data_IF_181966131448
#
_entry.id   IF_181966131448
#
_cell.length_a   1.000
_cell.length_b   1.000
_cell.length_c   1.000
_cell.angle_alpha   90.00
_cell.angle_beta   90.00
_cell.angle_gamma   90.00
#
_symmetry.space_group_name_H-M   'P 1'
#
loop_
_entity.id
_entity.type
_entity.pdbx_description
1 polymer ?
#
# COMPACT_ATOMS: atom_id res chain seq x y z
N UNK A 1 25.17 -73.61 -16.44
CA UNK A 1 24.61 -72.13 -16.33
C UNK A 1 23.58 -71.74 -16.16
N UNK A 2 23.53 -71.26 -15.26
CA UNK A 2 21.98 -70.25 -14.77
C UNK A 2 22.17 -69.24 -15.42
N UNK A 3 21.09 -68.58 -15.88
CA UNK A 3 20.61 -67.46 -15.87
C UNK A 3 19.12 -66.80 -15.66
N UNK A 4 19.37 -66.40 -14.66
CA UNK A 4 17.72 -65.46 -13.43
C UNK A 4 17.59 -64.25 -14.76
N UNK A 5 16.50 -64.55 -14.42
CA UNK A 5 15.59 -62.55 -15.17
C UNK A 5 13.97 -62.41 -14.45
N UNK A 6 14.65 -61.30 -14.21
CA UNK A 6 13.73 -60.66 -12.88
C UNK A 6 12.15 -59.96 -12.93
N UNK A 7 11.96 -60.51 -11.47
CA UNK A 7 10.41 -59.62 -11.24
C UNK A 7 10.21 -58.43 -11.53
N UNK A 8 9.35 -57.55 -12.45
CA UNK A 8 8.89 -56.66 -12.12
C UNK A 8 8.14 -56.05 -11.10
N UNK A 9 8.12 -55.22 -10.15
CA UNK A 9 7.42 -55.23 -8.88
C UNK A 9 6.84 -53.66 -9.50
N UNK A 10 5.70 -53.48 -9.90
CA UNK A 10 4.99 -51.89 -10.40
C UNK A 10 4.83 -50.98 -8.47
N UNK A 11 5.49 -50.34 -8.23
CA UNK A 11 4.76 -49.52 -7.57
C UNK A 11 3.41 -48.00 -8.06
N UNK A 12 2.84 -48.11 -7.22
CA UNK A 12 1.88 -47.59 -7.28
C UNK A 12 1.59 -45.67 -6.26
N UNK A 13 2.42 -45.18 -7.13
CA UNK A 13 2.84 -43.87 -6.63
C UNK A 13 1.05 -43.16 -6.17
N UNK A 14 0.80 -42.95 -5.56
CA UNK A 14 -0.66 -42.35 -4.81
C UNK A 14 0.11 -40.71 -4.82
N UNK A 15 -0.56 -39.76 -5.30
CA UNK A 15 -0.21 -38.00 -5.50
C UNK A 15 -1.44 -37.69 -4.21
N UNK A 16 -0.79 -37.15 -3.26
CA UNK A 16 -1.35 -36.17 -2.43
C UNK A 16 -1.22 -34.47 -3.16
N UNK A 17 -2.80 -33.87 -3.08
CA UNK A 17 -2.75 -32.87 -3.94
C UNK A 17 -2.60 -32.47 -2.18
N UNK A 18 -1.82 -31.50 -1.71
CA UNK A 18 -1.65 -30.39 -0.72
C UNK A 18 -2.24 -29.19 -1.33
N UNK A 19 -3.83 -28.84 -0.30
CA UNK A 19 -4.05 -27.65 -0.56
C UNK A 19 -3.43 -26.60 0.15
N UNK A 20 -2.76 -25.43 -1.02
CA UNK A 20 -1.98 -24.27 -0.16
C UNK A 20 -3.40 -23.56 -0.20
N UNK A 21 -3.04 -23.20 0.91
CA UNK A 21 -3.84 -21.73 1.58
C UNK A 21 -3.63 -20.50 0.70
N UNK A 22 -5.01 -20.22 0.18
CA UNK A 22 -5.07 -19.19 -0.28
C UNK A 22 -4.52 -17.88 0.04
N UNK A 23 -2.96 -17.47 0.31
CA UNK A 23 -2.86 -16.66 0.90
C UNK A 23 -3.36 -15.17 0.68
N UNK A 24 -3.82 -14.25 1.25
CA UNK A 24 -4.41 -13.20 0.88
C UNK A 24 -3.80 -12.55 -0.32
N UNK A 25 -3.98 -11.88 -1.82
CA UNK A 25 -2.73 -11.40 -2.59
C UNK A 25 -1.77 -10.72 -2.05
N UNK A 26 -0.50 -10.97 -2.33
CA UNK A 26 0.34 -9.42 -2.19
C UNK A 26 0.17 -8.97 -3.13
N UNK A 27 -0.02 -7.25 -3.01
CA UNK A 27 -0.79 -6.57 -3.62
C UNK A 27 0.00 -6.57 -5.23
N UNK A 28 -1.35 -7.30 -5.88
CA UNK A 28 -1.25 -7.43 -7.67
C UNK A 28 -0.16 -6.42 -8.48
N UNK A 29 0.57 -6.56 -9.05
CA UNK A 29 1.76 -5.74 -9.83
C UNK A 29 0.56 -5.04 -11.03
N UNK A 30 -0.66 -5.70 -11.16
CA UNK A 30 -1.60 -4.69 -12.08
C UNK A 30 -1.86 -3.57 -10.99
N UNK A 31 -2.37 -3.49 -9.84
CA UNK A 31 -3.26 -2.78 -8.65
C UNK A 31 -1.74 -1.34 -8.60
N UNK A 32 -0.24 -1.96 -8.21
CA UNK A 32 0.55 -1.46 -8.17
C UNK A 32 0.72 -0.57 -9.20
N UNK A 33 0.69 -0.95 -10.58
CA UNK A 33 0.85 0.00 -12.06
C UNK A 33 -0.15 1.00 -11.72
N UNK A 34 -1.10 0.40 -11.69
CA UNK A 34 -2.52 1.40 -11.72
C UNK A 34 -2.22 2.40 -10.61
N UNK A 35 -1.75 2.31 -9.28
CA UNK A 35 -1.74 3.47 -8.25
C UNK A 35 -0.18 3.98 -8.47
N UNK A 36 0.52 3.66 -9.46
CA UNK A 36 1.87 4.32 -9.93
C UNK A 36 1.41 5.50 -10.77
N UNK A 37 0.96 5.03 -11.73
CA UNK A 37 0.04 5.79 -12.47
C UNK A 37 -0.61 7.20 -11.96
N UNK A 38 -2.12 6.88 -11.08
CA UNK A 38 -2.82 7.69 -10.06
C UNK A 38 -1.90 8.61 -9.49
N UNK A 39 -1.09 8.04 -8.68
CA UNK A 39 -0.01 9.02 -7.93
C UNK A 39 0.76 10.16 -8.67
N UNK A 40 1.50 9.34 -9.80
CA UNK A 40 1.98 10.60 -10.39
C UNK A 40 1.36 11.78 -10.60
N UNK A 41 0.17 11.50 -11.42
CA UNK A 41 -1.06 13.00 -11.06
C UNK A 41 -1.51 13.58 -9.74
N UNK A 42 -1.76 12.46 -8.99
CA UNK A 42 -2.30 13.29 -7.89
C UNK A 42 -1.34 13.64 -6.64
N UNK A 43 -0.08 13.25 -6.99
CA UNK A 43 0.82 13.58 -5.74
C UNK A 43 1.40 15.23 -6.09
N UNK A 44 1.67 15.55 -7.44
CA UNK A 44 1.77 16.76 -8.33
C UNK A 44 0.71 17.48 -7.90
N UNK A 45 -0.37 17.54 -8.09
CA UNK A 45 -1.79 18.37 -7.36
C UNK A 45 -1.87 18.29 -6.05
N UNK A 46 -1.42 17.39 -5.13
CA UNK A 46 -1.89 17.12 -4.04
C UNK A 46 -0.44 18.73 -3.34
N UNK A 47 0.85 18.29 -3.72
CA UNK A 47 1.98 19.38 -3.34
C UNK A 47 1.40 20.61 -4.10
N UNK A 48 0.51 20.84 -5.31
CA UNK A 48 0.86 22.03 -5.66
C UNK A 48 -0.44 22.97 -5.09
N UNK A 49 -1.17 22.53 -4.66
CA UNK A 49 -2.35 23.22 -3.73
C UNK A 49 -2.35 23.03 -2.53
N UNK A 50 -1.02 21.95 -1.64
CA UNK A 50 -1.19 22.09 -0.37
C UNK A 50 -2.43 21.65 0.03
N UNK A 51 -2.59 20.32 -0.32
CA UNK A 51 -4.16 19.64 0.46
C UNK A 51 -3.62 18.26 -0.01
N UNK A 52 -4.35 17.57 0.71
CA UNK A 52 -4.56 15.25 0.31
C UNK A 52 -4.88 15.36 -0.23
N UNK A 53 -5.64 14.68 -1.13
CA UNK A 53 -6.62 14.03 -1.80
C UNK A 53 -6.70 12.79 -1.78
N UNK A 54 -7.76 11.90 -1.59
CA UNK A 54 -8.02 10.20 -1.56
C UNK A 54 -9.14 10.23 -2.26
N UNK A 55 -9.07 8.59 -2.06
CA UNK A 55 -10.46 7.67 -2.47
C UNK A 55 -10.05 6.42 -2.23
N UNK A 56 -10.97 5.39 -2.68
CA UNK A 56 -10.48 3.85 -3.01
C UNK A 56 -10.28 3.39 -4.28
N UNK A 57 -9.23 2.64 -4.60
CA UNK A 57 -9.12 1.82 -5.79
C UNK A 57 -10.16 0.33 -5.70
N UNK A 58 -10.80 0.58 -6.68
CA UNK A 58 -11.94 0.01 -6.87
C UNK A 58 -11.13 -1.57 -7.97
N UNK A 59 -11.82 -2.60 -7.44
CA UNK A 59 -11.69 -3.84 -8.37
C UNK A 59 -12.94 -4.00 -9.06
N UNK A 60 -12.70 -4.16 -10.40
CA UNK A 60 -13.63 -4.94 -12.05
C UNK A 60 -13.96 -6.29 -11.71
N UNK A 61 -14.78 -6.72 -12.02
CA UNK A 61 -15.08 -8.63 -12.63
C UNK A 61 -14.17 -8.57 -13.35
N UNK A 62 -13.84 -7.97 -14.32
CA UNK A 62 -12.69 -8.49 -15.17
C UNK A 62 -11.31 -8.69 -15.18
N UNK A 63 -10.60 -7.93 -14.04
CA UNK A 63 -9.85 -7.74 -12.99
C UNK A 63 -8.70 -6.36 -12.95
N UNK A 64 -9.85 -5.43 -14.35
CA UNK A 64 -9.61 -4.05 -14.02
C UNK A 64 -9.30 -3.19 -12.79
N UNK A 65 -8.78 -2.07 -12.69
CA UNK A 65 -8.79 -1.37 -11.89
C UNK A 65 -9.12 0.02 -12.23
N UNK A 66 -10.36 0.64 -11.22
CA UNK A 66 -10.54 2.41 -11.17
C UNK A 66 -10.09 2.87 -9.85
N UNK A 67 -10.01 3.89 -9.96
CA UNK A 67 -10.20 4.67 -8.58
C UNK A 67 -11.66 5.59 -8.46
N UNK A 68 -12.42 5.45 -7.41
CA UNK A 68 -13.51 6.61 -7.21
C UNK A 68 -13.11 7.45 -7.16
N UNK A 69 -14.33 8.99 -7.45
CA UNK A 69 -14.10 10.06 -7.70
C UNK A 69 -13.05 10.56 -6.40
N UNK A 70 -12.52 11.34 -6.48
CA UNK A 70 -11.55 12.36 -5.86
C UNK A 70 -12.21 12.90 -4.62
N UNK A 71 -11.35 12.94 -3.61
CA UNK A 71 -11.87 13.93 -2.38
C UNK A 71 -10.98 14.82 -2.39
N UNK A 72 -10.83 16.26 -1.85
CA UNK A 72 -9.83 16.89 -1.45
C UNK A 72 -10.19 17.79 -0.18
N UNK A 73 -9.18 17.40 1.11
CA UNK A 73 -8.89 17.09 1.97
C UNK A 73 -8.14 18.51 2.44
N UNK A 74 -7.53 18.35 3.34
CA UNK A 74 -6.72 19.65 4.08
C UNK A 74 -4.93 19.56 4.07
N UNK A 75 -4.76 19.74 4.86
CA UNK A 75 -2.93 19.89 4.75
C UNK A 75 -2.96 18.28 5.58
N UNK A 76 -3.29 18.00 6.03
CA UNK A 76 -3.08 16.73 7.36
C UNK A 76 -4.35 15.89 7.34
N UNK A 77 -5.27 15.90 6.61
CA UNK A 77 -6.62 15.05 6.18
C UNK A 77 -7.18 14.91 5.11
N UNK A 78 -7.70 13.83 4.91
CA UNK A 78 -8.57 14.10 3.69
C UNK A 78 -9.97 12.70 4.32
N UNK A 79 -11.10 13.02 3.46
CA UNK A 79 -12.03 12.20 3.45
C UNK A 79 -12.92 11.80 2.60
N UNK A 80 -12.29 9.94 2.11
CA UNK A 80 -13.14 9.72 0.90
C UNK A 80 -14.28 9.59 0.92
N UNK A 81 -15.19 9.84 -0.42
CA UNK A 81 -16.76 9.98 -0.43
C UNK A 81 -17.16 8.72 -0.52
N UNK A 82 -18.25 8.25 0.34
CA UNK A 82 -19.21 7.20 0.22
C UNK A 82 -18.73 6.09 -1.18
N UNK A 83 -18.37 5.07 -0.67
CA UNK A 83 -18.03 3.91 -1.80
C UNK A 83 -19.94 3.22 -2.01
N UNK A 84 -20.66 3.41 -3.28
CA UNK A 84 -21.84 2.96 -4.01
C UNK A 84 -21.40 1.53 -3.38
N UNK A 85 -22.75 0.80 -3.12
CA UNK A 85 -23.44 -0.64 -2.93
C UNK A 85 -22.86 -1.19 -3.75
N UNK A 86 -22.09 -2.74 -3.97
CA UNK A 86 -21.91 -3.57 -4.90
C UNK A 86 -20.50 -3.09 -5.54
N UNK A 87 -19.74 -2.06 -5.39
CA UNK A 87 -18.33 -1.70 -5.94
C UNK A 87 -17.39 -2.64 -4.58
N UNK A 88 -16.22 -3.41 -5.55
CA UNK A 88 -15.29 -3.82 -4.81
C UNK A 88 -13.95 -3.02 -4.24
N UNK A 89 -13.90 -2.63 -3.46
CA UNK A 89 -12.93 -1.87 -2.95
C UNK A 89 -11.64 -2.96 -2.59
N UNK A 90 -10.60 -2.53 -3.43
CA UNK A 90 -9.31 -3.24 -3.38
C UNK A 90 -8.41 -2.77 -2.33
N UNK A 91 -8.00 -1.19 -2.47
CA UNK A 91 -7.57 -0.36 -1.34
C UNK A 91 -8.00 0.86 -1.20
N UNK A 92 -7.86 1.56 0.20
CA UNK A 92 -7.47 2.50 0.13
C UNK A 92 -6.33 3.68 -0.70
N UNK A 93 -6.58 5.15 -1.12
CA UNK A 93 -5.16 5.23 -1.29
C UNK A 93 -5.23 7.13 -0.54
N UNK A 94 -4.46 7.61 -0.60
CA UNK A 94 -4.39 8.91 -0.33
C UNK A 94 -2.84 9.55 -0.16
N UNK A 95 -2.81 11.41 -0.92
CA UNK A 95 -1.25 11.72 -0.92
C UNK A 95 -1.45 12.67 0.69
N UNK A 96 -0.16 12.39 1.26
CA UNK A 96 0.55 13.98 2.13
C UNK A 96 -0.02 14.96 1.62
N UNK A 97 0.25 16.29 1.80
CA UNK A 97 0.02 17.48 0.98
C UNK A 97 1.87 18.08 0.82
N UNK A 98 1.43 19.54 0.69
CA UNK A 98 2.96 19.82 0.36
C UNK A 98 3.66 19.89 1.83
N UNK A 99 5.20 19.70 1.54
CA UNK A 99 6.07 19.68 2.40
C UNK A 99 6.03 20.41 3.14
N UNK A 100 6.04 20.39 4.65
CA UNK A 100 6.08 21.15 6.36
C UNK A 100 7.23 20.78 6.86
N UNK A 101 7.94 21.86 7.16
CA UNK A 101 9.08 20.94 8.77
C UNK A 101 8.43 20.91 10.10
N UNK A 102 7.32 20.95 10.05
CA UNK A 102 6.22 20.91 10.96
C UNK A 102 6.10 19.63 11.19
N UNK A 103 5.75 18.76 10.55
CA UNK A 103 4.87 17.65 10.15
C UNK A 103 5.97 16.85 9.57
N UNK A 104 5.67 15.47 10.14
CA UNK A 104 6.50 14.06 9.66
C UNK A 104 5.54 13.75 8.50
N UNK A 105 5.55 14.51 7.40
CA UNK A 105 4.62 13.76 6.20
C UNK A 105 5.32 13.01 5.43
N UNK A 106 6.59 12.21 5.74
CA UNK A 106 6.94 11.08 4.62
C UNK A 106 7.13 10.04 4.84
N UNK A 107 6.22 9.62 6.29
CA UNK A 107 5.59 8.10 6.59
C UNK A 107 4.57 8.09 6.82
N UNK A 108 3.80 6.90 6.62
CA UNK A 108 2.26 7.28 7.12
C UNK A 108 2.00 7.35 8.41
N UNK A 109 1.07 7.96 8.83
CA UNK A 109 0.39 8.44 10.30
C UNK A 109 -0.06 7.03 10.80
N UNK A 110 -0.18 7.22 12.23
CA UNK A 110 -0.90 6.38 12.88
C UNK A 110 -2.57 6.41 12.29
N UNK A 111 -2.80 7.11 12.36
CA UNK A 111 -4.68 7.17 11.73
C UNK A 111 -4.48 6.68 10.77
N UNK A 112 -3.69 6.96 9.73
CA UNK A 112 -3.65 5.96 8.28
C UNK A 112 -3.87 4.18 8.66
N UNK A 113 -2.98 4.12 9.64
CA UNK A 113 -2.77 2.30 9.72
C UNK A 113 -3.76 1.92 10.20
N UNK A 114 -4.28 2.61 11.61
CA UNK A 114 -5.57 2.02 12.36
C UNK A 114 -6.89 2.47 11.34
N UNK A 115 -6.72 3.40 10.54
CA UNK A 115 -8.04 3.60 9.67
C UNK A 115 -8.37 2.39 8.79
N UNK A 116 -7.22 2.57 7.85
CA UNK A 116 -7.13 0.86 7.01
C UNK A 116 -7.07 -0.54 7.76
N UNK A 117 -6.80 -0.67 8.93
CA UNK A 117 -6.56 -1.81 9.84
C UNK A 117 -8.43 -1.84 10.18
N UNK A 118 -8.69 -1.06 10.73
CA UNK A 118 -10.54 -0.53 10.62
C UNK A 118 -11.10 -1.61 9.59
N UNK A 119 -10.78 -0.60 9.07
CA UNK A 119 -11.85 -1.01 7.76
C UNK A 119 -11.23 -2.39 6.92
N UNK A 120 -10.61 -2.73 7.19
CA UNK A 120 -9.72 -4.25 6.67
C UNK A 120 -9.29 -4.49 4.95
N UNK A 121 -9.23 -2.76 4.24
CA UNK A 121 -8.26 -3.04 3.61
C UNK A 121 -6.89 -2.69 3.47
N UNK A 122 -6.15 -2.68 2.46
CA UNK A 122 -4.72 -2.35 2.28
C UNK A 122 -4.94 -0.52 2.04
N UNK A 123 -3.66 0.05 1.86
CA UNK A 123 -3.91 1.50 1.85
C UNK A 123 -2.56 1.65 0.98
N UNK A 124 -2.81 2.94 0.12
CA UNK A 124 -1.24 3.66 -0.67
C UNK A 124 -1.56 4.83 -0.21
N UNK A 125 0.02 5.43 0.12
CA UNK A 125 0.74 6.62 0.97
C UNK A 125 1.14 7.47 -0.15
N UNK A 126 1.19 8.47 -0.80
CA UNK A 126 1.88 9.28 -1.51
C UNK A 126 2.50 10.26 -0.47
N UNK A 127 3.94 10.38 -0.67
CA UNK A 127 4.63 12.13 0.01
C UNK A 127 5.41 13.07 -0.83
N UNK A 128 5.09 13.78 -0.31
CA UNK A 128 6.12 15.43 -1.07
C UNK A 128 7.37 15.34 -1.13
N UNK A 129 8.25 14.26 -0.56
CA UNK A 129 9.23 13.64 -1.17
C UNK A 129 9.00 12.59 -1.92
N UNK A 130 8.09 12.81 -2.53
CA UNK A 130 8.15 11.59 -3.77
C UNK A 130 8.09 9.86 -3.46
N UNK A 131 7.73 9.60 -1.98
CA UNK A 131 8.05 8.18 -2.03
C UNK A 131 6.51 7.42 -2.00
N UNK A 132 6.42 6.60 -2.03
CA UNK A 132 4.84 5.82 -2.20
C UNK A 132 5.28 4.52 -1.22
N UNK A 133 4.41 4.68 -0.20
CA UNK A 133 3.85 3.82 0.96
C UNK A 133 3.42 2.72 0.42
N UNK A 134 3.28 1.91 0.65
CA UNK A 134 1.89 0.66 0.88
C UNK A 134 1.75 -0.15 1.99
N UNK A 135 0.55 0.41 2.49
CA UNK A 135 0.32 -0.03 4.24
C UNK A 135 -0.55 -1.60 4.24
N UNK A 136 0.00 -2.28 5.29
CA UNK A 136 -1.29 -4.04 5.14
C UNK A 136 -2.13 -3.54 6.33
N UNK A 137 -3.62 -3.86 5.76
CA UNK A 137 -4.58 -3.25 6.83
C UNK A 137 -4.67 -4.49 7.68
N UNK A 138 -3.99 -5.91 7.35
CA UNK A 138 -4.81 -6.64 8.33
C UNK A 138 -3.15 -6.89 9.25
N UNK A 139 -2.30 -6.33 9.00
CA UNK A 139 -0.85 -6.58 10.09
C UNK A 139 -0.42 -5.10 10.27
N UNK A 140 -0.93 -3.95 9.94
CA UNK A 140 -0.44 -2.84 10.05
C UNK A 140 1.40 -2.69 10.46
N UNK A 141 1.57 -3.40 8.86
CA UNK A 141 2.94 -3.50 8.68
C UNK A 141 2.87 -2.36 7.36
N UNK A 142 4.25 -1.30 7.12
CA UNK A 142 4.30 -0.19 6.16
C UNK A 142 5.43 -0.22 5.47
N UNK A 143 5.73 -0.38 4.11
CA UNK A 143 6.57 -0.59 3.49
C UNK A 143 6.62 0.25 2.03
N UNK A 144 7.58 1.07 1.93
CA UNK A 144 7.83 1.72 0.65
C UNK A 144 7.68 0.60 -0.49
N UNK A 145 7.13 1.13 -1.94
CA UNK A 145 6.80 0.87 -2.92
C UNK A 145 7.95 1.19 -3.84
N UNK A 146 8.57 2.39 -3.62
CA UNK A 146 9.46 2.86 -4.19
C UNK A 146 9.93 4.29 -3.53
N UNK A 147 10.80 4.61 -3.32
CA UNK A 147 11.68 5.82 -2.39
C UNK A 147 11.33 6.84 -2.91
N UNK A 148 12.52 7.94 -2.34
CA UNK A 148 12.74 9.10 -2.72
C UNK A 148 12.83 9.59 -3.78
N UNK A 149 11.91 10.57 -4.25
CA UNK A 149 12.03 10.86 -5.50
C UNK A 149 11.30 9.96 -6.57
N UNK A 150 10.27 9.21 -6.43
CA UNK A 150 9.86 8.12 -7.44
C UNK A 150 8.69 8.57 -8.02
N UNK A 151 7.41 9.61 -7.26
CA UNK A 151 6.50 10.40 -7.25
C UNK A 151 7.28 11.51 -7.62
N UNK A 152 6.37 13.01 -8.40
CA UNK A 152 6.41 14.14 -8.60
C UNK A 152 6.92 15.19 -6.93
N UNK A 153 7.78 15.37 -7.19
CA UNK A 153 8.57 15.96 -5.12
C UNK A 153 8.15 16.87 -5.52
N UNK A 154 7.51 18.00 -4.25
CA UNK A 154 7.93 19.26 -3.92
C UNK A 154 9.56 19.80 -4.09
N UNK A 155 9.40 21.06 -4.71
CA UNK A 155 10.18 21.38 -4.79
C UNK A 155 10.64 22.23 -4.05
N UNK A 156 10.04 22.76 -2.47
CA UNK A 156 10.52 22.97 -1.08
C UNK A 156 10.81 21.72 -0.65
N UNK A 157 10.44 20.59 -0.77
CA UNK A 157 11.21 19.45 0.05
C UNK A 157 12.91 19.76 0.25
N UNK A 158 12.68 19.93 1.46
CA UNK A 158 14.03 19.97 2.59
C UNK A 158 14.60 18.76 3.41
N UNK A 159 15.02 19.44 4.33
CA UNK A 159 15.56 18.23 5.62
C UNK A 159 14.92 16.98 6.42
N UNK A 160 14.77 15.70 6.19
CA UNK A 160 14.19 14.95 6.89
C UNK A 160 14.58 14.83 8.48
N UNK A 161 14.12 16.09 9.22
CA UNK A 161 14.46 16.71 10.35
C UNK A 161 13.60 15.86 11.91
N UNK A 162 12.83 15.00 10.92
CA UNK A 162 11.98 13.52 12.02
C UNK A 162 13.47 12.37 12.30
N UNK A 163 14.15 12.74 11.21
CA UNK A 163 14.96 11.29 11.19
C UNK A 163 14.72 10.97 10.12
N UNK A 164 15.67 10.18 9.87
CA UNK A 164 15.64 8.84 8.69
C UNK A 164 14.43 8.55 8.73
N UNK A 165 14.05 8.35 6.76
CA UNK A 165 12.48 7.38 6.93
C UNK A 165 13.59 6.08 6.63
N UNK A 166 12.57 5.12 7.29
CA UNK A 166 13.47 3.86 6.89
C UNK A 166 12.28 3.27 6.00
N UNK A 167 12.78 2.19 5.49
CA UNK A 167 12.00 1.56 3.90
C UNK A 167 10.58 0.85 4.16
N UNK A 168 10.37 0.27 5.93
CA UNK A 168 9.97 -0.12 6.70
C UNK A 168 9.22 0.22 7.85
N UNK A 169 8.16 -0.03 8.05
CA UNK A 169 7.41 0.34 9.72
C UNK A 169 6.86 -0.51 9.86
N UNK A 170 6.72 -0.96 11.29
CA UNK A 170 5.34 -2.02 11.94
C UNK A 170 4.37 -0.34 12.46
N UNK A 171 3.25 -1.13 13.02
CA UNK A 171 2.26 0.45 13.63
C UNK A 171 3.21 0.67 15.09
N UNK A 172 3.82 -0.41 15.67
CA UNK A 172 4.64 0.21 16.92
C UNK A 172 5.76 0.76 16.89
N UNK A 173 6.46 0.67 15.68
CA UNK A 173 7.34 1.71 15.38
C UNK A 173 7.51 2.96 14.83
N UNK A 174 5.82 3.16 14.14
CA UNK A 174 4.93 4.60 13.75
C UNK A 174 4.95 5.12 15.36
N UNK A 175 4.26 4.24 16.59
CA UNK A 175 3.88 4.40 17.79
C UNK A 175 5.40 5.49 18.63
N UNK A 176 6.34 4.36 18.86
CA UNK A 176 7.66 5.51 18.91
C UNK A 176 8.38 6.55 18.04
N UNK A 177 8.12 6.30 16.58
CA UNK A 177 8.79 7.64 15.79
C UNK A 177 7.89 8.87 16.16
N UNK A 178 6.66 8.88 16.27
CA UNK A 178 5.71 9.89 16.67
C UNK A 178 5.74 10.19 18.26
N UNK A 179 6.49 9.46 19.02
CA UNK A 179 6.42 9.95 20.94
C UNK A 179 5.12 9.68 21.43
N UNK A 180 4.40 8.62 20.60
CA UNK A 180 3.16 7.75 21.46
C UNK A 180 2.73 6.78 21.99
N UNK A 181 2.42 6.24 23.23
CA UNK A 181 2.21 5.34 23.41
C UNK A 181 1.02 4.90 22.92
N UNK A 182 0.76 3.20 22.77
CA UNK A 182 0.19 2.66 22.03
C UNK A 182 -1.25 2.11 23.01
#
# INVERSE_FOLDING_TARGET
MMRLAAKMTSTLCAALLALVPLQAPAQSAQETAFIMGLMESMNALSVRFNREVCGYVLRHSNGAYSSTKVSWGGQASCASLPVQDGLEVASSWHTHAAWDPAYDGEVPSIQDVEGDMRMGVNGWVGTPGGRLWFVDGQTGSMRQVCGRGCLPVDEAFGAEDFGPVGETYTLDSLYARFGRTR
#
